data_IF_918030085961
#
_entry.id   IF_918030085961
#
_cell.length_a   1.000
_cell.length_b   1.000
_cell.length_c   1.000
_cell.angle_alpha   90.00
_cell.angle_beta   90.00
_cell.angle_gamma   90.00
#
_symmetry.space_group_name_H-M   'P 1'
#
loop_
_entity.id
_entity.type
_entity.pdbx_description
1 polymer ?
#
# COMPACT_ATOMS: atom_id res chain seq x y z
N UNK A 1 -9.48 29.75 -8.24
CA UNK A 1 -8.42 29.52 -9.14
C UNK A 1 -8.29 28.51 -10.22
N UNK A 2 -8.71 28.81 -11.65
CA UNK A 2 -9.02 27.58 -12.22
C UNK A 2 -7.04 26.82 -12.62
N UNK A 3 -6.92 25.40 -11.72
CA UNK A 3 -5.36 24.69 -11.94
C UNK A 3 -5.23 24.17 -13.18
N UNK A 4 -3.98 24.59 -13.82
CA UNK A 4 -3.33 24.34 -15.13
C UNK A 4 -3.39 22.86 -15.11
N UNK A 5 -3.21 22.36 -16.18
CA UNK A 5 -2.94 20.70 -16.63
C UNK A 5 -1.59 20.93 -16.37
N UNK A 6 -1.08 19.38 -15.63
CA UNK A 6 0.49 19.70 -15.19
C UNK A 6 1.19 19.75 -16.21
N UNK A 7 0.40 18.10 -17.12
CA UNK A 7 0.84 17.97 -18.57
C UNK A 7 1.53 18.87 -19.68
N UNK A 8 1.16 20.23 -19.34
CA UNK A 8 1.57 21.59 -19.89
C UNK A 8 3.02 22.03 -19.61
N UNK A 9 3.29 21.49 -18.62
CA UNK A 9 4.88 21.74 -18.23
C UNK A 9 5.82 20.91 -18.40
N UNK A 10 5.45 19.77 -19.38
CA UNK A 10 6.31 18.50 -19.83
C UNK A 10 5.70 18.45 -20.92
N UNK A 11 6.39 19.64 -22.24
CA UNK A 11 5.91 19.07 -23.81
C UNK A 11 6.93 18.05 -24.35
N UNK A 12 6.79 17.33 -25.47
CA UNK A 12 6.91 16.44 -26.08
C UNK A 12 8.75 16.82 -25.79
N UNK A 13 9.49 15.72 -25.50
CA UNK A 13 10.56 15.39 -26.08
C UNK A 13 11.24 15.21 -23.96
N UNK A 14 12.43 15.43 -23.94
CA UNK A 14 13.06 14.49 -22.92
C UNK A 14 12.34 15.15 -21.40
N UNK A 15 11.79 16.50 -20.97
CA UNK A 15 10.55 16.36 -19.69
C UNK A 15 9.84 15.50 -19.85
N UNK A 16 9.20 15.29 -21.08
CA UNK A 16 7.44 14.27 -20.73
C UNK A 16 8.29 13.08 -20.96
N UNK A 17 9.82 12.59 -21.08
CA UNK A 17 10.24 11.39 -21.36
C UNK A 17 10.90 10.96 -19.69
N UNK A 18 10.81 12.00 -18.99
CA UNK A 18 11.35 11.27 -17.39
C UNK A 18 9.72 11.58 -16.68
N UNK A 19 8.64 11.81 -17.07
CA UNK A 19 7.37 11.48 -16.51
C UNK A 19 7.24 9.84 -16.81
N UNK A 20 7.55 10.29 -18.28
CA UNK A 20 6.95 7.91 -18.94
C UNK A 20 8.07 7.53 -17.90
N UNK A 21 9.23 7.95 -18.03
CA UNK A 21 10.32 6.72 -17.29
C UNK A 21 9.67 6.17 -15.91
N UNK A 22 9.56 7.40 -15.21
CA UNK A 22 9.26 7.41 -14.14
C UNK A 22 8.23 6.56 -13.53
N UNK A 23 6.97 6.66 -14.46
CA UNK A 23 5.60 6.01 -14.57
C UNK A 23 6.02 4.86 -15.16
N UNK A 24 6.83 3.95 -15.67
CA UNK A 24 7.10 2.46 -16.14
C UNK A 24 8.20 2.06 -14.99
N UNK A 25 8.73 2.44 -14.43
CA UNK A 25 9.82 2.08 -13.12
C UNK A 25 8.56 1.92 -11.87
N UNK A 26 8.13 2.86 -11.64
CA UNK A 26 6.49 2.56 -10.77
C UNK A 26 5.75 1.59 -10.98
N UNK A 27 5.18 1.61 -12.63
CA UNK A 27 4.62 0.28 -13.02
C UNK A 27 5.29 -0.96 -12.74
N UNK A 28 6.36 -1.37 -12.96
CA UNK A 28 6.99 -2.38 -12.87
C UNK A 28 7.30 -2.81 -11.32
N UNK A 29 7.45 -1.79 -10.22
CA UNK A 29 7.34 -2.30 -8.99
C UNK A 29 6.09 -2.40 -8.23
N UNK A 30 5.00 -1.79 -9.02
CA UNK A 30 3.72 -2.25 -8.42
C UNK A 30 3.35 -3.51 -9.15
N UNK A 31 3.64 -3.74 -10.01
CA UNK A 31 3.55 -5.30 -10.52
C UNK A 31 4.20 -6.22 -10.19
N UNK A 32 5.35 -6.04 -9.48
CA UNK A 32 6.02 -6.72 -8.75
C UNK A 32 5.76 -6.98 -7.37
N UNK A 33 5.47 -6.05 -6.62
CA UNK A 33 5.03 -5.73 -5.29
C UNK A 33 3.59 -5.66 -4.82
N UNK A 34 3.38 -6.77 -4.64
CA UNK A 34 1.66 -6.83 -4.35
C UNK A 34 0.93 -7.32 -3.22
N UNK A 35 2.06 -7.24 -1.84
CA UNK A 35 2.19 -7.49 -0.80
C UNK A 35 2.69 -6.36 -0.08
N UNK A 36 2.36 -5.74 1.37
CA UNK A 36 3.13 -5.40 1.94
C UNK A 36 4.61 -5.77 2.07
N UNK A 37 4.65 -7.24 2.29
CA UNK A 37 6.02 -7.90 1.66
C UNK A 37 7.05 -7.73 1.68
N UNK A 38 6.52 -7.80 0.12
CA UNK A 38 7.08 -7.73 -0.98
C UNK A 38 7.57 -6.50 -1.01
N UNK A 39 6.98 -5.61 -0.96
CA UNK A 39 6.93 -3.78 -0.90
C UNK A 39 8.45 -3.82 0.20
N UNK A 40 8.20 -4.51 1.13
CA UNK A 40 9.22 -4.47 2.47
C UNK A 40 10.23 -4.89 1.81
N UNK A 41 10.77 -5.81 1.23
CA UNK A 41 11.87 -6.53 1.00
C UNK A 41 11.83 -5.53 -0.40
N UNK A 42 11.87 -5.36 -1.01
CA UNK A 42 12.01 -4.81 -2.32
C UNK A 42 12.73 -3.59 -1.90
N UNK A 43 12.16 -2.60 -1.09
CA UNK A 43 12.30 -1.54 -0.91
C UNK A 43 13.70 -1.06 0.25
N UNK A 44 13.77 -2.14 1.10
CA UNK A 44 14.85 -2.31 1.72
C UNK A 44 16.18 -2.50 1.29
N UNK A 45 16.26 -3.82 -0.05
CA UNK A 45 17.35 -4.14 -0.84
C UNK A 45 17.79 -2.64 -1.76
N UNK A 46 17.09 -2.09 -1.92
CA UNK A 46 17.19 -0.76 -2.86
C UNK A 46 17.68 0.73 -2.16
N UNK A 47 17.10 0.29 -0.20
CA UNK A 47 17.92 1.40 0.66
C UNK A 47 19.19 0.86 0.83
N UNK A 48 19.40 -0.42 0.94
CA UNK A 48 20.70 -1.10 1.09
C UNK A 48 21.69 -0.72 0.14
N UNK A 49 21.48 -0.89 -1.14
CA UNK A 49 22.31 -0.54 -2.21
C UNK A 49 22.72 1.00 -2.47
N UNK A 50 21.37 1.83 -1.95
CA UNK A 50 21.24 3.22 -2.20
C UNK A 50 22.74 3.92 -0.71
N UNK A 51 22.86 2.93 0.08
CA UNK A 51 23.75 3.38 1.18
C UNK A 51 23.07 3.58 2.78
N UNK A 52 21.65 2.65 2.69
CA UNK A 52 21.42 3.01 3.94
C UNK A 52 22.19 1.72 5.03
N UNK A 53 22.27 2.08 6.27
CA UNK A 53 22.63 1.25 7.25
C UNK A 53 21.62 0.49 8.00
N UNK A 54 21.36 -0.73 7.99
CA UNK A 54 20.38 -0.94 9.05
C UNK A 54 20.36 -1.29 10.46
N UNK A 55 19.32 -0.63 10.86
CA UNK A 55 19.28 0.12 12.27
C UNK A 55 19.64 -0.79 13.76
N UNK A 56 19.18 -2.61 13.51
CA UNK A 56 19.65 -2.97 14.58
C UNK A 56 21.28 -3.81 14.19
N UNK A 57 21.92 -3.45 13.09
CA UNK A 57 22.95 -3.68 13.02
C UNK A 57 23.81 -2.65 13.36
N UNK A 58 23.68 -1.30 13.53
CA UNK A 58 23.87 -0.49 14.22
C UNK A 58 24.12 0.04 15.75
N UNK A 59 23.08 -0.66 15.89
CA UNK A 59 22.67 -1.16 17.56
C UNK A 59 23.91 -1.99 18.18
N UNK A 60 23.87 -3.17 17.18
CA UNK A 60 24.77 -4.36 17.44
C UNK A 60 25.68 -3.71 17.40
N UNK A 61 26.36 -3.12 17.16
CA UNK A 61 28.21 -2.45 16.67
C UNK A 61 28.03 -1.45 17.90
N UNK A 62 27.32 -0.79 18.39
CA UNK A 62 27.53 0.56 18.64
C UNK A 62 27.72 1.67 18.15
N UNK A 63 27.72 1.96 17.19
CA UNK A 63 27.90 2.61 16.02
C UNK A 63 27.45 4.18 16.65
N UNK A 64 27.95 5.55 16.34
CA UNK A 64 27.41 6.08 16.27
C UNK A 64 27.12 7.25 15.25
N UNK A 65 26.22 7.69 14.78
CA UNK A 65 25.11 8.51 13.57
C UNK A 65 25.20 10.15 13.99
N UNK A 66 25.51 10.62 12.69
CA UNK A 66 25.85 11.99 12.38
C UNK A 66 25.19 12.43 11.35
N UNK A 67 25.15 13.60 11.16
CA UNK A 67 24.59 14.45 10.06
C UNK A 67 24.96 13.69 8.41
N UNK A 68 24.05 13.54 7.58
CA UNK A 68 23.99 12.81 6.37
C UNK A 68 24.31 11.59 6.34
N UNK A 69 24.57 10.76 7.67
CA UNK A 69 24.14 9.45 7.35
C UNK A 69 22.50 8.71 7.22
N UNK A 70 22.65 7.34 6.96
CA UNK A 70 21.14 7.30 6.03
C UNK A 70 20.91 5.57 6.78
N UNK A 71 19.95 5.77 7.68
CA UNK A 71 19.51 4.48 8.48
C UNK A 71 18.29 3.87 7.85
N UNK A 72 17.70 3.10 7.72
CA UNK A 72 16.76 1.91 7.85
C UNK A 72 16.67 0.99 8.86
N UNK A 73 15.17 1.39 9.30
CA UNK A 73 14.44 0.18 10.69
C UNK A 73 13.74 -0.74 9.70
N UNK A 74 13.78 -2.42 9.75
CA UNK A 74 12.62 -3.27 9.24
C UNK A 74 11.74 -3.12 10.49
N UNK A 75 10.06 -3.37 10.13
CA UNK A 75 9.36 -3.85 11.21
C UNK A 75 8.96 -5.04 10.57
N UNK A 76 8.91 -6.37 10.74
CA UNK A 76 8.33 -7.51 10.70
C UNK A 76 8.50 -7.76 9.45
N UNK A 77 8.98 -7.57 8.66
CA UNK A 77 9.11 -7.40 6.97
C UNK A 77 7.82 -7.27 6.44
N UNK A 78 6.75 -5.80 6.69
CA UNK A 78 5.93 -5.38 6.64
C UNK A 78 5.76 -4.03 6.67
N UNK A 79 6.90 -3.58 6.83
CA UNK A 79 6.95 -1.87 7.25
C UNK A 79 8.35 -1.14 7.19
N UNK A 80 8.68 -0.33 7.23
CA UNK A 80 10.07 0.53 7.15
C UNK A 80 10.08 1.99 7.50
N UNK A 81 11.30 2.59 8.16
CA UNK A 81 11.70 3.95 8.31
C UNK A 81 12.59 3.84 8.01
N UNK A 82 13.06 4.64 7.04
CA UNK A 82 14.08 5.23 6.57
C UNK A 82 14.49 6.57 6.81
N UNK A 83 15.81 7.22 7.52
CA UNK A 83 16.47 8.10 8.25
C UNK A 83 17.62 8.98 6.93
N UNK A 84 17.27 9.95 7.29
CA UNK A 84 18.48 10.45 6.19
C UNK A 84 19.02 11.97 7.55
N UNK A 85 19.46 11.51 7.95
CA UNK A 85 20.24 12.66 9.50
C UNK A 85 20.51 14.04 8.89
N UNK A 86 19.70 14.69 9.31
CA UNK A 86 19.75 16.40 9.64
C UNK A 86 20.77 16.77 9.71
N UNK A 87 21.59 18.27 9.66
CA UNK A 87 22.12 18.69 10.12
C UNK A 87 21.93 19.39 11.52
N UNK A 88 20.77 19.56 11.45
CA UNK A 88 20.04 20.08 13.02
C UNK A 88 19.86 19.04 13.78
N UNK A 89 19.91 19.14 15.19
CA UNK A 89 19.61 17.95 16.03
C UNK A 89 18.06 17.01 16.27
N UNK A 90 17.57 16.10 16.42
CA UNK A 90 16.28 15.29 15.92
C UNK A 90 15.13 16.16 17.14
N UNK A 91 15.29 16.59 17.91
CA UNK A 91 14.66 17.73 18.79
C UNK A 91 14.41 18.44 18.61
N UNK A 92 15.27 19.50 17.70
CA UNK A 92 14.44 20.59 16.65
C UNK A 92 12.81 19.87 15.44
N UNK A 93 13.05 18.23 15.28
CA UNK A 93 12.08 17.97 14.60
C UNK A 93 12.60 17.27 13.44
N UNK A 94 12.06 16.53 12.82
CA UNK A 94 11.70 15.90 11.93
C UNK A 94 10.97 16.43 10.31
N UNK A 95 11.50 16.02 8.89
CA UNK A 95 10.17 16.19 8.07
C UNK A 95 9.98 15.01 7.69
N UNK A 96 9.01 14.34 7.43
CA UNK A 96 8.49 13.22 7.42
C UNK A 96 7.31 12.45 6.46
N UNK A 97 7.69 11.74 5.56
CA UNK A 97 6.93 10.77 5.05
C UNK A 97 6.33 10.24 5.06
N UNK A 98 4.92 10.05 5.72
CA UNK A 98 4.37 8.51 5.65
C UNK A 98 3.52 8.07 4.85
N UNK A 99 3.33 6.92 4.48
CA UNK A 99 2.04 6.32 3.63
C UNK A 99 2.13 4.83 3.94
N UNK A 100 1.11 3.71 3.18
CA UNK A 100 0.77 2.50 4.09
C UNK A 100 1.57 2.04 2.76
N UNK A 101 1.44 0.64 2.78
CA UNK A 101 1.74 -0.26 1.75
C UNK A 101 0.96 -1.91 2.07
N UNK A 102 0.11 -1.92 2.43
CA UNK A 102 -1.26 -2.96 2.30
C UNK A 102 -2.13 -2.69 1.15
N UNK A 103 -2.90 -3.29 1.10
CA UNK A 103 -4.20 -2.83 0.05
C UNK A 103 -4.98 -3.89 0.64
N UNK A 104 -6.22 -3.40 0.20
CA UNK A 104 -7.57 -4.41 0.19
C UNK A 104 -7.77 -5.74 -0.81
N UNK A 105 -7.84 -6.81 -0.04
CA UNK A 105 -7.59 -8.11 -0.76
C UNK A 105 -8.23 -9.14 0.05
N UNK A 106 -8.24 -10.37 -0.99
CA UNK A 106 -8.77 -11.58 -0.08
C UNK A 106 -7.54 -12.42 0.74
N UNK A 107 -7.86 -12.72 1.40
CA UNK A 107 -6.65 -13.73 2.69
C UNK A 107 -7.06 -15.21 3.05
N UNK A 108 -6.59 -16.21 2.50
CA UNK A 108 -7.02 -17.27 3.40
C UNK A 108 -7.04 -17.72 4.71
N UNK A 109 -8.15 -17.87 4.99
CA UNK A 109 -8.30 -19.01 6.32
C UNK A 109 -7.53 -19.60 6.96
N UNK A 110 -7.18 -19.92 8.15
CA UNK A 110 -6.41 -20.79 8.94
C UNK A 110 -6.19 -21.90 8.39
N UNK A 111 -7.47 -22.65 7.71
CA UNK A 111 -7.93 -23.93 7.56
C UNK A 111 -8.44 -24.12 6.15
N UNK A 112 -8.18 -23.56 5.41
CA UNK A 112 -8.56 -23.06 4.19
C UNK A 112 -9.45 -23.81 2.68
N UNK A 113 -9.00 -25.26 2.84
CA UNK A 113 -8.59 -26.33 1.71
C UNK A 113 -10.31 -27.31 2.39
N UNK A 114 -10.34 -27.41 1.60
CA UNK A 114 -12.10 -28.28 1.56
C UNK A 114 -12.41 -28.55 -0.14
N UNK A 115 -13.14 -30.09 -0.15
CA UNK A 115 -13.52 -30.16 -1.34
C UNK A 115 -15.30 -30.30 -1.12
N UNK A 116 -15.70 -30.11 -1.89
CA UNK A 116 -17.19 -30.20 -2.16
C UNK A 116 -17.71 -30.08 -3.80
N UNK A 117 -18.48 -31.26 -3.78
CA UNK A 117 -18.91 -31.79 -5.44
C UNK A 117 -17.93 -32.10 -6.23
N UNK A 118 -16.48 -32.70 -5.49
CA UNK A 118 -15.81 -33.09 -6.35
C UNK A 118 -14.77 -31.82 -7.02
N UNK A 119 -15.32 -30.69 -6.66
CA UNK A 119 -14.05 -29.57 -6.70
C UNK A 119 -13.54 -29.07 -5.43
N UNK A 120 -11.99 -28.81 -5.77
CA UNK A 120 -11.30 -28.78 -4.10
C UNK A 120 -11.26 -26.64 -4.26
N UNK A 121 -11.41 -26.29 -3.23
CA UNK A 121 -11.77 -24.55 -2.86
C UNK A 121 -11.20 -24.72 -1.43
N UNK A 122 -10.49 -22.92 -1.77
CA UNK A 122 -9.81 -22.85 -0.34
C UNK A 122 -10.66 -21.24 -0.23
N UNK A 123 -11.35 -21.34 1.39
CA UNK A 123 -11.96 -20.44 2.08
C UNK A 123 -11.00 -19.08 2.34
N UNK A 124 -11.58 -17.93 1.86
CA UNK A 124 -11.08 -16.96 2.19
C UNK A 124 -11.43 -16.04 3.38
N UNK A 125 -11.38 -14.83 3.82
CA UNK A 125 -11.81 -13.61 4.28
C UNK A 125 -11.23 -12.32 3.45
N UNK A 126 -12.25 -11.85 3.43
CA UNK A 126 -11.82 -10.05 2.56
C UNK A 126 -11.20 -8.99 3.36
N UNK A 127 -10.01 -8.65 3.26
CA UNK A 127 -9.40 -7.79 3.82
C UNK A 127 -9.30 -6.29 3.87
N UNK A 128 -9.93 -5.15 4.40
CA UNK A 128 -10.11 -3.83 3.66
C UNK A 128 -11.65 -3.44 3.64
N UNK A 129 -11.67 -2.35 3.40
CA UNK A 129 -13.07 -1.95 2.76
C UNK A 129 -13.07 -2.10 0.52
N UNK A 130 -13.99 -3.49 0.53
CA UNK A 130 -14.24 -4.04 -0.31
C UNK A 130 -15.72 -3.71 -1.07
N UNK A 131 -15.76 -3.78 -2.32
CA UNK A 131 -17.23 -3.94 -3.26
C UNK A 131 -16.56 -5.59 -3.06
N UNK A 132 -17.58 -6.26 -2.96
CA UNK A 132 -17.34 -7.90 -3.12
C UNK A 132 -17.58 -8.79 -4.42
N UNK A 133 -18.89 -7.50 -4.96
CA UNK A 133 -19.20 -8.37 -6.50
C UNK A 133 -18.14 -7.84 -7.57
N UNK A 134 -17.23 -6.64 -7.25
CA UNK A 134 -16.18 -6.71 -8.37
C UNK A 134 -14.77 -7.49 -7.89
N UNK A 135 -14.92 -8.39 -6.99
CA UNK A 135 -13.75 -9.38 -6.89
C UNK A 135 -14.06 -10.66 -7.26
N UNK A 136 -15.36 -11.21 -7.83
CA UNK A 136 -15.21 -12.56 -8.53
C UNK A 136 -15.51 -12.36 -10.28
N UNK A 137 -14.83 -13.32 -10.44
CA UNK A 137 -15.07 -13.86 -12.16
C UNK A 137 -13.42 -13.17 -12.64
N UNK A 138 -12.56 -13.11 -11.79
CA UNK A 138 -11.35 -12.74 -12.34
C UNK A 138 -10.14 -13.67 -11.78
N UNK A 139 -8.96 -13.74 -12.73
CA UNK A 139 -8.10 -14.24 -12.64
C UNK A 139 -6.89 -13.62 -11.39
N UNK A 140 -6.97 -14.51 -10.13
CA UNK A 140 -6.21 -14.75 -9.04
C UNK A 140 -4.69 -15.01 -8.69
N UNK A 141 -4.26 -14.37 -8.14
CA UNK A 141 -2.65 -15.06 -7.86
C UNK A 141 -2.70 -15.02 -6.52
N UNK A 142 -1.83 -15.99 -6.17
CA UNK A 142 -1.16 -16.00 -4.56
C UNK A 142 0.14 -15.52 -4.35
N UNK A 143 -0.17 -14.83 -3.20
CA UNK A 143 1.47 -14.06 -3.07
C UNK A 143 1.34 -14.06 -1.29
N UNK A 144 2.74 -14.23 -0.80
CA UNK A 144 2.74 -14.79 0.55
C UNK A 144 3.69 -15.30 0.87
N UNK A 145 3.83 -15.98 2.36
CA UNK A 145 5.12 -16.97 3.03
C UNK A 145 3.83 -17.39 3.91
N UNK A 146 4.74 -18.59 3.98
CA UNK A 146 4.53 -19.75 4.46
C UNK A 146 5.44 -20.22 5.54
N UNK A 147 5.48 -19.53 7.00
CA UNK A 147 6.43 -20.09 8.07
C UNK A 147 5.97 -22.05 8.87
N UNK A 148 7.00 -22.47 8.21
CA UNK A 148 7.13 -23.71 8.83
C UNK A 148 7.10 -24.27 10.51
N UNK A 149 7.23 -25.33 11.01
CA UNK A 149 7.25 -25.64 12.42
C UNK A 149 8.62 -25.72 12.97
N UNK A 150 9.54 -25.84 12.14
CA UNK A 150 11.23 -26.08 11.55
C UNK A 150 11.69 -24.76 11.61
N UNK A 151 11.17 -23.59 11.27
CA UNK A 151 11.52 -22.56 11.18
C UNK A 151 11.85 -22.07 9.98
N UNK A 152 11.65 -23.22 8.93
CA UNK A 152 11.64 -22.97 7.30
C UNK A 152 10.80 -21.41 7.12
N UNK A 153 10.91 -20.93 5.86
CA UNK A 153 9.46 -19.92 5.37
C UNK A 153 9.96 -20.22 3.97
N UNK A 154 8.57 -20.57 3.60
CA UNK A 154 8.07 -20.85 1.85
C UNK A 154 7.54 -19.46 1.42
N UNK A 155 7.93 -18.80 0.56
CA UNK A 155 7.36 -17.48 -0.59
C UNK A 155 6.60 -18.40 -1.41
N UNK A 156 5.55 -17.79 -1.18
CA UNK A 156 4.41 -18.10 -2.26
C UNK A 156 4.53 -16.83 -3.04
N UNK A 157 4.68 -17.38 -4.23
CA UNK A 157 3.64 -16.14 -5.43
C UNK A 157 3.63 -17.29 -6.70
N UNK A 158 2.54 -17.62 -6.89
CA UNK A 158 2.24 -18.08 -7.68
C UNK A 158 0.56 -17.83 -8.81
N UNK A 159 0.85 -17.30 -9.94
CA UNK A 159 -0.49 -16.85 -10.87
C UNK A 159 -0.31 -15.81 -11.25
N UNK A 160 1.38 -15.27 -11.49
CA UNK A 160 1.71 -13.78 -12.16
C UNK A 160 2.58 -14.05 -13.24
N UNK A 161 3.90 -15.54 -13.07
CA UNK A 161 4.43 -15.92 -14.01
C UNK A 161 4.12 -16.63 -15.41
N UNK A 162 4.57 -16.24 -16.40
CA UNK A 162 3.98 -17.16 -17.78
C UNK A 162 3.80 -18.45 -17.52
N UNK A 163 3.24 -19.15 -17.67
CA UNK A 163 2.79 -20.34 -17.26
C UNK A 163 2.32 -21.25 -15.93
N UNK A 164 2.48 -19.74 -15.05
CA UNK A 164 1.08 -20.49 -13.72
C UNK A 164 0.40 -20.38 -14.18
N UNK A 165 -0.50 -21.59 -13.40
CA UNK A 165 -1.97 -21.80 -12.81
C UNK A 165 -2.95 -20.25 -12.42
N UNK A 166 -3.81 -20.02 -12.74
CA UNK A 166 -4.42 -18.86 -12.00
C UNK A 166 -5.66 -19.41 -11.56
N UNK A 167 -6.32 -18.64 -10.36
CA UNK A 167 -7.58 -18.85 -9.21
C UNK A 167 -8.90 -18.07 -9.63
N UNK A 168 -9.72 -18.65 -8.69
CA UNK A 168 -10.63 -17.35 -8.91
C UNK A 168 -12.13 -17.99 -8.56
N UNK A 169 -12.79 -16.77 -8.21
CA UNK A 169 -13.95 -16.77 -7.28
C UNK A 169 -15.52 -17.25 -8.42
N UNK A 170 -16.18 -18.28 -8.04
CA UNK A 170 -17.05 -17.97 -9.56
C UNK A 170 -18.11 -17.19 -8.99
N UNK A 171 -18.90 -16.78 -10.06
CA UNK A 171 -20.22 -16.07 -9.78
C UNK A 171 -21.29 -16.87 -10.42
N UNK A 172 -22.47 -16.56 -9.69
CA UNK A 172 -23.95 -17.57 -10.44
C UNK A 172 -24.09 -16.78 -12.21
N UNK A 173 -24.13 -17.84 -12.76
CA UNK A 173 -24.67 -17.27 -14.27
C UNK A 173 -26.15 -16.77 -14.28
N UNK A 174 -26.26 -15.83 -15.11
CA UNK A 174 -27.41 -14.71 -15.67
C UNK A 174 -28.17 -15.59 -15.49
N UNK A 175 -28.66 -16.57 -16.49
CA UNK A 175 -30.05 -17.80 -16.13
C UNK A 175 -30.35 -17.78 -14.76
N UNK A 176 -29.66 -17.91 -13.85
CA UNK A 176 -29.75 -18.91 -12.86
C UNK A 176 -30.07 -17.36 -11.19
N UNK A 177 -29.45 -16.00 -11.54
CA UNK A 177 -29.67 -14.92 -11.03
C UNK A 177 -30.19 -14.02 -10.78
N UNK A 178 -32.10 -14.39 -11.03
CA UNK A 178 -33.27 -14.00 -10.80
C UNK A 178 -33.02 -13.30 -9.15
N UNK A 179 -33.17 -14.36 -8.06
CA UNK A 179 -32.79 -13.91 -6.71
C UNK A 179 -31.51 -12.76 -6.09
N UNK A 180 -30.81 -13.30 -6.90
CA UNK A 180 -29.01 -12.72 -6.21
C UNK A 180 -29.44 -11.37 -7.10
N UNK A 181 -30.07 -11.10 -8.03
CA UNK A 181 -30.30 -9.35 -8.57
C UNK A 181 -31.17 -8.51 -8.34
N UNK A 182 -31.82 -9.21 -7.01
CA UNK A 182 -33.71 -8.30 -6.20
C UNK A 182 -32.35 -7.65 -4.94
N UNK A 183 -31.25 -8.55 -4.82
CA UNK A 183 -30.29 -8.37 -3.14
C UNK A 183 -29.55 -7.07 -3.85
N UNK A 184 -29.43 -6.22 -2.77
CA UNK A 184 -29.26 -4.65 -2.53
C UNK A 184 -27.27 -5.22 -2.90
N UNK A 185 -26.66 -4.39 -3.76
CA UNK A 185 -25.54 -4.67 -4.12
C UNK A 185 -24.21 -4.90 -3.06
N UNK A 186 -24.49 -4.26 -1.29
CA UNK A 186 -23.69 -5.00 -0.63
C UNK A 186 -23.89 -6.45 0.07
N UNK A 187 -24.67 -6.95 -0.47
CA UNK A 187 -25.44 -8.25 -0.20
C UNK A 187 -25.82 -9.09 -1.58
N UNK A 188 -25.03 -8.60 -2.63
CA UNK A 188 -25.05 -9.38 -4.17
C UNK A 188 -24.36 -10.66 -3.80
N UNK A 189 -23.01 -10.54 -3.70
CA UNK A 189 -22.03 -11.26 -3.06
C UNK A 189 -21.70 -11.51 -1.41
N UNK A 190 -22.48 -12.42 -1.08
CA UNK A 190 -21.87 -12.91 0.50
C UNK A 190 -20.68 -13.16 0.86
N UNK A 191 -19.66 -12.59 2.19
CA UNK A 191 -18.77 -12.76 2.32
C UNK A 191 -18.03 -14.42 1.93
N UNK A 192 -19.03 -15.35 2.95
CA UNK A 192 -18.57 -16.90 2.87
C UNK A 192 -18.61 -17.28 1.49
N UNK A 193 -18.94 -16.80 0.22
CA UNK A 193 -18.98 -17.07 -1.06
C UNK A 193 -17.77 -16.68 -1.64
N UNK A 194 -16.92 -16.24 -0.94
CA UNK A 194 -15.71 -15.78 -1.73
C UNK A 194 -14.29 -16.42 -1.57
N UNK A 195 -15.03 -18.24 -1.89
CA UNK A 195 -13.96 -19.22 -2.13
C UNK A 195 -13.56 -19.47 -3.42
N UNK A 196 -12.31 -19.55 -3.33
CA UNK A 196 -11.61 -20.11 -4.50
C UNK A 196 -11.53 -21.33 -4.97
N UNK A 197 -11.81 -21.70 -6.26
CA UNK A 197 -12.09 -22.73 -7.22
C UNK A 197 -10.38 -23.54 -7.18
N UNK A 198 -9.83 -24.20 -7.15
CA UNK A 198 -8.70 -24.59 -7.48
C UNK A 198 -7.99 -25.45 -7.78
N UNK A 199 -8.94 -26.83 -7.87
CA UNK A 199 -9.11 -27.92 -8.66
C UNK A 199 -10.50 -29.08 -9.01
N UNK A 200 -10.08 -29.81 -9.94
CA UNK A 200 -11.12 -30.82 -9.74
C UNK A 200 -10.95 -31.87 -10.59
N UNK A 201 -9.20 -32.42 -10.40
CA UNK A 201 -9.03 -33.73 -10.43
C UNK A 201 -8.82 -34.80 -9.13
N UNK A 202 -9.32 -35.92 -9.38
CA UNK A 202 -9.24 -36.56 -8.07
C UNK A 202 -8.32 -37.67 -8.21
N UNK A 203 -7.65 -37.86 -7.28
CA UNK A 203 -6.15 -38.14 -6.55
C UNK A 203 -6.84 -40.07 -7.28
N UNK A 204 -6.00 -40.79 -8.04
CA UNK A 204 -6.43 -41.94 -8.31
C UNK A 204 -5.35 -42.97 -7.39
N UNK A 205 -6.37 -44.16 -7.36
CA UNK A 205 -5.39 -45.23 -6.63
C UNK A 205 -5.17 -46.07 -7.14
N UNK A 206 -4.15 -46.98 -6.55
CA UNK A 206 -3.48 -48.05 -7.23
C UNK A 206 -4.57 -49.76 -7.53
N UNK A 207 -5.37 -49.41 -7.03
CA UNK A 207 -6.46 -50.29 -7.08
C UNK A 207 -7.86 -49.38 -6.53
N UNK A 208 -9.06 -50.47 -7.53
CA UNK A 208 -10.32 -49.72 -7.49
C UNK A 208 -10.50 -50.06 -5.62
N UNK A 209 -10.87 -50.72 -4.95
CA UNK A 209 -10.58 -50.96 -3.16
C UNK A 209 -10.16 -49.60 -2.55
N UNK A 210 -8.84 -49.47 -2.61
CA UNK A 210 -8.67 -48.11 -2.29
C UNK A 210 -9.18 -47.20 -2.32
N UNK A 211 -9.39 -47.32 -4.03
CA UNK A 211 -10.28 -45.95 -4.51
C UNK A 211 -11.61 -45.30 -3.88
N UNK A 212 -12.31 -46.54 -4.27
CA UNK A 212 -13.88 -46.08 -3.10
C UNK A 212 -13.82 -45.81 -1.36
N UNK A 213 -12.99 -46.39 -1.17
CA UNK A 213 -12.63 -45.63 0.67
C UNK A 213 -11.96 -44.51 0.79
N UNK A 214 -11.27 -44.08 -0.31
CA UNK A 214 -10.66 -42.76 -0.68
C UNK A 214 -11.88 -41.57 -0.64
N UNK A 215 -12.23 -40.83 0.60
CA UNK A 215 -12.60 -39.70 1.02
C UNK A 215 -11.97 -37.89 0.52
N UNK A 216 -12.92 -37.31 -0.42
CA UNK A 216 -12.12 -35.91 -0.57
C UNK A 216 -10.80 -35.80 -1.72
N UNK A 217 -11.16 -37.05 -2.57
CA UNK A 217 -10.12 -37.14 -3.77
C UNK A 217 -9.08 -36.00 -4.49
N UNK A 218 -10.12 -34.71 -5.04
CA UNK A 218 -10.08 -33.69 -5.21
C UNK A 218 -8.80 -33.21 -4.44
N UNK A 219 -9.21 -32.77 -2.92
CA UNK A 219 -8.28 -32.50 -1.99
C UNK A 219 -7.07 -33.09 -1.77
N UNK A 220 -7.36 -34.67 -2.04
CA UNK A 220 -6.27 -35.09 -1.84
C UNK A 220 -4.60 -35.06 -3.11
N UNK A 221 -5.70 -34.82 -4.30
CA UNK A 221 -4.81 -34.78 -5.58
C UNK A 221 -3.75 -33.24 -5.35
N UNK A 222 -4.86 -32.61 -4.44
CA UNK A 222 -4.03 -31.04 -5.05
C UNK A 222 -3.04 -30.91 -3.31
N UNK A 223 -3.36 -31.62 -2.11
CA UNK A 223 -2.27 -32.27 -1.02
C UNK A 223 -1.11 -32.46 -1.69
N UNK A 224 -0.79 -33.86 -2.42
CA UNK A 224 0.11 -34.43 -3.48
C UNK A 224 0.68 -33.06 -4.07
N UNK A 225 0.01 -32.07 -5.18
CA UNK A 225 0.55 -31.23 -6.11
C UNK A 225 1.29 -29.94 -5.02
N UNK A 226 0.60 -29.46 -3.71
CA UNK A 226 1.25 -28.41 -2.74
C UNK A 226 2.48 -29.39 -2.03
N UNK A 227 2.46 -30.73 -1.86
CA UNK A 227 3.69 -31.08 -1.45
C UNK A 227 4.70 -31.49 -2.27
N UNK A 228 4.53 -31.78 -3.01
CA UNK A 228 5.57 -32.06 -4.24
C UNK A 228 6.31 -30.77 -5.04
N UNK A 229 5.44 -30.12 -5.49
CA UNK A 229 6.28 -29.09 -6.25
C UNK A 229 6.19 -27.73 -5.27
N UNK A 230 5.72 -27.43 -4.47
CA UNK A 230 6.07 -26.20 -3.46
C UNK A 230 6.14 -26.62 -1.61
N UNK A 231 6.31 -27.95 -1.63
CA UNK A 231 6.80 -28.19 -0.16
C UNK A 231 5.66 -27.91 1.06
N UNK A 232 4.72 -28.04 0.50
CA UNK A 232 3.97 -27.10 1.38
C UNK A 232 2.28 -28.47 1.96
N UNK A 233 2.42 -28.64 3.19
CA UNK A 233 1.71 -29.51 3.91
C UNK A 233 0.32 -28.79 4.43
N UNK A 234 -0.85 -29.55 4.27
CA UNK A 234 -2.37 -29.21 4.97
C UNK A 234 -2.07 -27.98 6.31
N UNK A 235 -1.27 -29.09 7.16
CA UNK A 235 -1.17 -28.08 8.62
C UNK A 235 0.09 -27.05 8.76
N UNK A 236 0.52 -26.90 7.32
CA UNK A 236 1.35 -25.46 6.81
C UNK A 236 0.61 -24.26 7.07
N UNK A 237 -0.87 -24.51 6.35
CA UNK A 237 -1.81 -23.23 6.23
C UNK A 237 -1.93 -22.85 7.58
N UNK A 238 -1.95 -23.09 8.75
CA UNK A 238 -1.97 -22.67 10.16
C UNK A 238 -1.37 -21.68 10.47
N UNK A 239 0.35 -21.57 10.09
CA UNK A 239 0.89 -20.29 9.75
C UNK A 239 1.65 -19.57 8.72
N UNK A 240 0.29 -19.71 7.93
CA UNK A 240 0.45 -19.41 6.37
C UNK A 240 -0.34 -17.80 6.66
N UNK A 241 0.33 -16.64 5.60
CA UNK A 241 -0.57 -15.41 5.42
C UNK A 241 0.01 -15.67 4.09
N UNK A 242 -0.83 -16.06 3.28
CA UNK A 242 -1.67 -16.18 1.84
C UNK A 242 -2.50 -14.90 1.93
N UNK A 243 -2.38 -13.97 0.82
CA UNK A 243 -3.04 -12.90 0.07
C UNK A 243 -2.93 -12.94 -1.44
N UNK A 244 -4.28 -13.40 -1.42
CA UNK A 244 -5.26 -13.66 -3.05
C UNK A 244 -5.42 -12.38 -3.63
N UNK A 245 -4.86 -11.83 -4.42
CA UNK A 245 -4.70 -10.93 -5.35
C UNK A 245 -4.62 -10.80 -6.74
N UNK A 246 -5.12 -9.56 -7.45
CA UNK A 246 -5.17 -9.74 -8.89
C UNK A 246 -4.41 -9.96 -10.12
N UNK A 247 -4.54 -11.15 -10.50
CA UNK A 247 -3.26 -11.62 -11.54
C UNK A 247 -3.49 -10.86 -12.25
N UNK A 248 -1.66 -10.95 -12.81
CA UNK A 248 -0.83 -10.15 -13.50
C UNK A 248 -0.74 -8.71 -13.61
N UNK A 249 0.39 -8.23 -14.39
CA UNK A 249 0.88 -6.76 -14.47
C UNK A 249 0.10 -5.59 -14.75
N UNK A 250 0.52 -4.79 -13.98
CA UNK A 250 0.07 -3.37 -13.91
C UNK A 250 0.10 -3.02 -15.84
N UNK A 251 -0.92 -2.20 -15.91
CA UNK A 251 -0.34 -1.57 -17.61
C UNK A 251 -1.23 0.29 -17.60
N UNK A 252 -0.14 0.31 -18.85
CA UNK A 252 -0.72 1.43 -19.42
C UNK A 252 -1.90 1.40 -19.54
N UNK A 253 -2.41 2.97 -19.32
CA UNK A 253 -3.65 2.36 -19.37
C UNK A 253 -4.52 4.27 -20.23
N UNK A 254 -5.30 4.03 -21.54
CA UNK A 254 -5.51 5.39 -22.49
C UNK A 254 -4.39 5.23 -23.90
N UNK A 255 -5.29 5.82 -24.60
CA UNK A 255 -4.41 5.11 -25.78
C UNK A 255 -3.48 6.21 -25.95
N UNK A 256 -3.32 7.17 -24.65
CA UNK A 256 -1.89 8.69 -24.68
C UNK A 256 -0.75 8.02 -23.32
N UNK A 257 -1.28 6.39 -22.93
CA UNK A 257 -0.41 6.06 -21.88
C UNK A 257 0.11 7.10 -20.97
N UNK A 258 -0.90 7.94 -20.45
CA UNK A 258 -0.56 8.93 -19.43
C UNK A 258 -0.91 8.80 -18.48
N UNK A 259 -1.40 7.21 -18.45
CA UNK A 259 -2.23 6.43 -17.29
C UNK A 259 -1.73 5.44 -17.04
N UNK A 260 -1.59 4.46 -15.07
CA UNK A 260 -1.40 3.78 -15.13
C UNK A 260 -2.81 2.68 -14.49
N UNK A 261 -3.25 1.73 -14.85
CA UNK A 261 -4.17 0.39 -14.02
C UNK A 261 -3.26 -0.62 -13.40
N UNK A 262 -3.43 -0.59 -12.37
CA UNK A 262 -2.66 -1.70 -11.66
C UNK A 262 -3.78 -2.01 -10.45
N UNK A 263 -3.20 -3.10 -9.62
CA UNK A 263 -3.52 -3.50 -8.43
C UNK A 263 -3.04 -2.39 -6.89
N UNK A 264 -3.69 -2.38 -6.08
CA UNK A 264 -2.83 -1.42 -5.19
C UNK A 264 -2.05 -0.26 -5.19
N UNK A 265 -2.24 0.65 -6.06
CA UNK A 265 -1.87 1.84 -6.29
C UNK A 265 -2.31 2.76 -4.56
N UNK A 266 -3.51 2.03 -3.79
CA UNK A 266 -3.90 2.95 -2.61
C UNK A 266 -2.99 1.63 -2.49
N UNK A 267 -2.22 1.96 -0.86
CA UNK A 267 -1.12 3.50 -1.10
C UNK A 267 0.14 3.24 -1.90
N UNK A 268 0.64 2.44 -2.40
CA UNK A 268 2.15 2.43 -2.95
C UNK A 268 1.71 3.35 -4.21
N UNK A 269 0.86 4.45 -4.77
CA UNK A 269 1.36 5.29 -5.46
C UNK A 269 2.03 6.70 -4.72
N UNK A 270 1.57 6.51 -3.55
CA UNK A 270 1.94 7.71 -2.66
C UNK A 270 3.31 6.93 -2.05
N UNK A 271 3.20 5.94 -1.31
CA UNK A 271 4.76 5.37 -0.77
C UNK A 271 5.94 5.31 -1.84
N UNK A 272 6.25 4.67 -2.94
CA UNK A 272 7.19 4.33 -3.85
C UNK A 272 7.84 6.33 -4.02
N UNK A 273 6.96 7.06 -4.63
CA UNK A 273 7.47 8.67 -4.65
C UNK A 273 8.14 8.85 -3.41
N UNK A 274 7.80 8.58 -2.41
CA UNK A 274 7.87 8.87 -0.98
C UNK A 274 9.45 8.17 -0.56
N UNK A 275 9.41 6.82 -0.93
CA UNK A 275 10.89 6.37 -0.82
C UNK A 275 11.59 6.76 -2.31
N UNK A 276 11.55 6.92 -3.32
CA UNK A 276 12.40 7.36 -3.97
C UNK A 276 13.02 9.22 -3.82
N UNK A 277 12.09 9.76 -3.28
CA UNK A 277 12.38 11.17 -2.88
C UNK A 277 13.59 11.10 -1.58
N UNK A 278 13.47 10.13 -0.29
CA UNK A 278 14.45 9.84 0.60
C UNK A 278 16.02 9.73 -0.19
N UNK A 279 15.53 9.10 -1.07
CA UNK A 279 16.81 8.50 -1.90
C UNK A 279 17.75 9.78 -2.31
N UNK A 280 16.84 10.81 -2.75
CA UNK A 280 17.20 12.01 -3.31
C UNK A 280 18.11 13.12 -2.41
N UNK A 281 17.82 12.34 -1.01
CA UNK A 281 18.28 13.18 -0.27
C UNK A 281 19.27 13.11 0.50
N UNK A 282 20.47 13.63 0.38
CA UNK A 282 21.75 14.12 1.14
C UNK A 282 21.86 13.97 2.63
N UNK A 283 21.85 15.78 2.33
CA UNK A 283 22.40 16.46 3.31
C UNK A 283 21.20 17.26 4.10
N UNK A 284 19.97 17.04 4.69
CA UNK A 284 18.80 18.01 4.94
C UNK A 284 19.35 18.72 6.27
N UNK A 285 18.55 19.83 6.11
CA UNK A 285 18.68 20.89 6.97
C UNK A 285 17.70 19.94 8.47
N UNK A 286 16.61 19.52 8.43
CA UNK A 286 16.32 18.61 9.28
C UNK A 286 16.30 17.12 9.22
N UNK A 287 15.99 16.23 9.77
CA UNK A 287 16.12 14.92 9.48
C UNK A 287 14.59 14.83 8.57
N UNK A 288 15.72 13.84 7.75
CA UNK A 288 14.59 13.34 6.62
C UNK A 288 14.08 11.91 6.79
N UNK A 289 12.69 11.79 6.86
CA UNK A 289 12.40 10.76 7.51
C UNK A 289 11.07 10.15 6.15
N UNK A 290 11.25 8.83 5.82
CA UNK A 290 10.20 7.74 5.07
C UNK A 290 9.51 7.03 5.81
N UNK A 291 8.62 6.72 6.09
CA UNK A 291 7.82 5.52 6.87
C UNK A 291 6.91 5.26 6.21
N UNK A 292 7.19 4.13 6.14
CA UNK A 292 6.31 2.96 5.48
C UNK A 292 5.16 2.25 6.52
N UNK A 293 4.08 1.89 6.37
CA UNK A 293 3.19 0.94 7.57
C UNK A 293 2.61 0.38 6.57
N UNK A 294 2.17 -0.93 7.97
CA UNK A 294 1.08 -2.07 7.43
C UNK A 294 -0.36 -1.69 7.78
N UNK A 295 -1.08 -2.61 7.65
CA UNK A 295 -2.97 -2.29 8.26
C UNK A 295 -3.41 -1.42 8.21
N UNK A 296 -3.02 0.08 7.56
CA UNK A 296 -4.38 0.78 7.00
C UNK A 296 -5.57 0.44 7.15
N UNK A 297 -5.40 -0.55 6.36
CA UNK A 297 -6.93 -0.96 5.32
C UNK A 297 -8.00 -1.21 6.48
N UNK A 298 -7.80 -1.29 7.31
CA UNK A 298 -7.69 -2.80 8.55
C UNK A 298 -8.01 -1.86 10.07
N UNK A 299 -7.74 -0.13 9.70
CA UNK A 299 -7.52 0.49 11.12
C UNK A 299 -6.24 1.03 11.91
N UNK A 300 -5.11 0.37 10.77
CA UNK A 300 -3.57 0.85 11.91
C UNK A 300 -3.21 -0.10 12.81
N UNK A 301 -4.19 -0.81 13.54
CA UNK A 301 -3.64 -1.88 14.86
C UNK A 301 -2.78 -3.13 14.74
N UNK A 302 -1.99 -3.13 15.70
CA UNK A 302 -1.73 -4.02 15.33
C UNK A 302 0.24 -3.79 15.50
N UNK A 303 0.53 -4.69 15.62
CA UNK A 303 2.22 -4.86 15.53
C UNK A 303 3.12 -4.11 14.54
N UNK A 304 2.78 -4.52 13.30
CA UNK A 304 3.00 -3.98 12.08
C UNK A 304 2.38 -2.27 11.66
N UNK A 305 1.26 -1.96 12.53
CA UNK A 305 0.52 -1.11 11.95
C UNK A 305 1.06 0.35 12.64
N UNK A 306 0.43 2.02 12.38
CA UNK A 306 0.83 2.92 12.63
C UNK A 306 0.55 3.28 14.11
N UNK A 307 -0.50 2.81 14.59
CA UNK A 307 -0.65 2.65 16.02
C UNK A 307 0.31 1.95 16.99
N UNK A 308 1.31 0.81 16.12
CA UNK A 308 2.34 0.51 17.20
C UNK A 308 3.15 1.11 17.44
N UNK A 309 3.86 1.02 18.71
CA UNK A 309 5.61 1.65 19.09
C UNK A 309 6.57 2.08 17.72
N UNK A 310 6.46 1.65 16.74
CA UNK A 310 7.59 0.95 16.04
C UNK A 310 8.32 2.51 15.81
N UNK A 311 7.75 2.94 15.36
CA UNK A 311 8.03 4.65 14.99
C UNK A 311 8.72 5.66 16.09
N UNK A 312 8.31 5.20 17.10
CA UNK A 312 8.68 5.89 18.06
C UNK A 312 9.69 5.72 18.90
N UNK A 313 9.70 3.99 19.22
CA UNK A 313 11.15 3.12 19.07
C UNK A 313 12.24 3.68 18.19
N UNK A 314 12.04 3.42 17.38
CA UNK A 314 13.27 4.06 16.26
C UNK A 314 13.05 5.46 16.21
N UNK A 315 13.38 6.75 16.37
CA UNK A 315 13.08 7.51 17.18
C UNK A 315 13.90 7.78 18.11
N UNK A 316 13.96 6.74 18.86
CA UNK A 316 14.71 7.13 20.43
C UNK A 316 15.89 6.42 20.29
N UNK A 317 15.85 5.32 19.37
CA UNK A 317 17.37 4.59 18.66
C UNK A 317 17.99 5.11 18.16
N UNK A 318 17.36 6.31 17.20
CA UNK A 318 18.38 7.07 16.47
C UNK A 318 18.78 8.11 17.40
N UNK A 319 18.03 8.53 18.41
CA UNK A 319 18.71 9.60 19.51
C UNK A 319 19.72 8.96 20.08
N UNK A 320 19.71 7.86 20.33
CA UNK A 320 20.91 6.82 21.54
C UNK A 320 22.06 6.80 20.28
N UNK A 321 22.22 6.49 19.29
CA UNK A 321 22.81 6.64 17.98
C UNK A 321 23.42 7.74 17.51
N UNK A 322 22.72 8.67 17.97
CA UNK A 322 23.18 10.19 18.44
C UNK A 322 23.68 10.53 19.67
N UNK A 323 23.74 9.80 20.21
CA UNK A 323 24.53 10.44 22.13
C UNK A 323 23.92 11.49 22.74
N UNK A 324 22.21 11.58 21.93
CA UNK A 324 21.33 12.21 22.55
C UNK A 324 20.16 11.97 23.24
N UNK A 325 20.19 10.78 23.56
CA UNK A 325 18.49 10.00 23.97
C UNK A 325 17.84 10.63 25.28
N UNK A 326 16.87 10.57 25.26
CA UNK A 326 16.40 11.20 26.63
C UNK A 326 14.69 10.89 26.37
N UNK A 327 13.87 10.50 27.22
CA UNK A 327 12.33 10.50 26.78
C UNK A 327 12.05 12.10 26.74
N UNK A 328 12.54 12.77 27.27
CA UNK A 328 12.07 14.55 26.72
C UNK A 328 12.23 14.83 25.23
N UNK A 329 14.05 14.11 24.68
CA UNK A 329 14.33 14.06 23.96
C UNK A 329 13.32 13.52 22.51
N UNK A 330 12.98 12.39 23.14
CA UNK A 330 11.94 12.30 21.98
C UNK A 330 11.12 12.48 21.56
N UNK A 331 10.11 13.07 23.06
CA UNK A 331 8.81 14.26 22.67
C UNK A 331 9.51 15.44 22.20
N UNK A 332 10.36 16.01 22.20
CA UNK A 332 10.81 17.08 21.79
C UNK A 332 10.64 16.47 19.64
N UNK A 333 11.15 15.49 19.58
CA UNK A 333 11.33 15.53 18.13
C UNK A 333 10.03 14.81 17.46
N UNK A 334 9.24 14.07 18.61
CA UNK A 334 7.86 13.76 17.75
C UNK A 334 7.41 15.35 17.80
N UNK A 335 7.00 15.88 18.87
CA UNK A 335 6.31 17.14 19.01
C UNK A 335 6.50 18.31 17.40
N UNK A 336 8.19 18.43 16.99
CA UNK A 336 8.60 19.33 16.33
C UNK A 336 8.44 19.12 14.97
N UNK A 337 8.16 17.81 14.26
CA UNK A 337 8.05 17.33 13.13
C UNK A 337 6.59 17.96 12.57
N UNK A 338 7.17 17.76 11.18
CA UNK A 338 6.58 18.22 10.10
C UNK A 338 5.84 17.00 9.36
N UNK A 339 4.82 16.61 8.92
CA UNK A 339 4.18 15.24 8.30
C UNK A 339 3.65 15.58 6.69
N UNK A 340 4.12 15.30 5.50
CA UNK A 340 2.91 14.70 4.68
C UNK A 340 2.25 13.22 5.22
N UNK A 341 1.19 13.23 5.50
CA UNK A 341 0.78 11.32 5.47
C UNK A 341 -0.27 11.29 4.29
N UNK A 342 1.02 10.64 3.80
CA UNK A 342 0.41 10.27 1.92
C UNK A 342 -0.09 9.17 2.03
N UNK A 343 -1.79 9.72 1.65
CA UNK A 343 -2.44 8.51 1.34
C UNK A 343 -3.51 9.34 -0.28
N UNK A 344 -3.57 8.12 -0.59
CA UNK A 344 -4.48 8.29 -1.98
C UNK A 344 -5.58 9.65 -2.14
N UNK A 345 -6.28 10.28 -2.94
CA UNK A 345 -7.16 11.19 -3.18
C UNK A 345 -8.46 10.70 -4.09
N UNK A 346 -9.45 10.64 -4.10
CA UNK A 346 -10.50 10.20 -4.92
C UNK A 346 -10.45 10.92 -6.41
N UNK A 347 -10.58 10.70 -7.20
CA UNK A 347 -10.37 11.58 -8.09
C UNK A 347 -12.20 11.42 -9.11
N UNK A 348 -12.11 13.11 -9.04
CA UNK A 348 -13.96 13.24 -9.57
C UNK A 348 -13.63 12.30 -11.48
N UNK A 349 -14.57 11.67 -10.87
CA UNK A 349 -15.05 10.87 -12.06
C UNK A 349 -16.57 10.95 -12.57
N UNK A 350 -16.27 11.22 -14.10
CA UNK A 350 -17.35 12.37 -14.79
C UNK A 350 -18.25 10.91 -15.26
N UNK A 351 -18.28 10.17 -14.67
CA UNK A 351 -19.72 9.09 -14.56
C UNK A 351 -20.38 8.94 -13.24
N UNK A 352 -19.57 9.30 -12.40
CA UNK A 352 -20.01 9.46 -10.62
C UNK A 352 -20.51 11.27 -10.45
N UNK A 353 -20.83 12.11 -10.74
CA UNK A 353 -20.79 13.24 -10.97
C UNK A 353 -21.47 13.74 -9.46
N UNK A 354 -22.20 12.78 -9.21
CA UNK A 354 -23.12 13.30 -8.11
C UNK A 354 -22.38 12.98 -6.54
N UNK A 355 -21.71 12.24 -6.30
CA UNK A 355 -21.22 11.97 -5.14
C UNK A 355 -19.88 13.29 -5.12
N UNK A 356 -19.51 14.40 -5.62
CA UNK A 356 -18.35 14.66 -5.76
C UNK A 356 -18.59 16.15 -6.00
N UNK A 357 -18.33 17.17 -5.12
CA UNK A 357 -18.29 18.50 -5.13
C UNK A 357 -17.13 19.02 -6.16
N UNK A 358 -17.19 19.73 -7.39
CA UNK A 358 -16.80 19.84 -8.23
C UNK A 358 -15.68 21.05 -7.83
N UNK A 359 -15.36 21.70 -6.99
CA UNK A 359 -14.44 22.84 -7.14
C UNK A 359 -13.73 22.32 -5.97
N UNK A 360 -13.81 21.47 -5.24
CA UNK A 360 -12.99 21.00 -4.18
C UNK A 360 -12.90 19.21 -4.19
N UNK A 361 -12.88 18.75 -5.40
CA UNK A 361 -12.64 17.18 -5.91
C UNK A 361 -11.13 17.55 -6.59
N UNK A 362 -10.19 16.35 -6.18
CA UNK A 362 -9.10 15.74 -6.94
C UNK A 362 -9.27 15.83 -8.30
N UNK A 363 -8.39 16.52 -9.36
CA UNK A 363 -8.16 15.84 -10.84
C UNK A 363 -7.01 14.97 -11.34
N UNK A 364 -7.69 14.47 -12.13
CA UNK A 364 -5.96 13.92 -12.91
C UNK A 364 -5.41 15.40 -13.90
N UNK A 365 -4.36 14.73 -13.89
CA UNK A 365 -3.41 16.48 -14.54
C UNK A 365 -2.49 17.69 -13.51
N UNK A 366 -3.52 17.48 -12.07
CA UNK A 366 -3.40 18.31 -11.52
C UNK A 366 -2.47 18.08 -10.23
N UNK A 367 -2.04 17.55 -10.51
CA UNK A 367 -0.53 17.19 -9.51
C UNK A 367 -0.74 16.44 -8.30
N UNK A 368 -0.03 16.78 -7.26
CA UNK A 368 -0.31 16.60 -6.21
C UNK A 368 -1.37 16.86 -5.02
N UNK A 369 -2.02 16.20 -4.69
CA UNK A 369 -3.19 16.53 -3.62
C UNK A 369 -2.88 16.82 -2.22
N UNK A 370 -3.51 17.91 -1.65
CA UNK A 370 -3.38 18.04 -0.01
C UNK A 370 -4.97 18.22 -0.22
N UNK A 371 -5.54 17.38 1.27
CA UNK A 371 -6.65 17.22 1.75
C UNK A 371 -6.41 17.46 3.23
N UNK A 372 -7.22 18.73 3.57
CA UNK A 372 -6.48 19.84 4.75
C UNK A 372 -7.71 18.57 5.74
N UNK A 373 -8.59 18.18 5.85
CA UNK A 373 -9.13 16.52 6.52
C UNK A 373 -9.81 15.95 5.20
N UNK A 374 -9.69 14.63 6.19
CA UNK A 374 -10.39 12.91 4.83
C UNK A 374 -11.57 12.43 5.70
N UNK A 375 -11.76 13.14 7.20
CA UNK A 375 -12.82 12.30 7.85
C UNK A 375 -14.20 13.04 7.52
N UNK A 376 -15.27 12.39 7.77
CA UNK A 376 -16.47 12.05 7.68
C UNK A 376 -17.22 12.72 8.55
N UNK A 377 -18.99 13.35 8.23
CA UNK A 377 -19.91 13.10 9.22
C UNK A 377 -19.59 14.64 10.03
N UNK A 378 -18.79 15.81 9.79
CA UNK A 378 -18.47 16.89 10.02
C UNK A 378 -17.11 16.81 10.52
N UNK A 379 -16.17 16.00 9.52
CA UNK A 379 -14.32 16.00 9.82
C UNK A 379 -14.15 14.93 11.30
N UNK A 380 -15.37 13.41 11.86
CA UNK A 380 -15.12 13.16 12.39
C UNK A 380 -14.10 11.96 12.23
N UNK A 381 -12.88 11.60 13.19
CA UNK A 381 -12.20 10.75 12.80
C UNK A 381 -10.69 10.94 11.79
N UNK A 382 -10.45 12.08 11.63
CA UNK A 382 -9.42 13.14 10.68
C UNK A 382 -8.98 13.84 11.53
N UNK A 383 -7.38 14.21 11.01
CA UNK A 383 -6.45 15.84 10.71
C UNK A 383 -7.60 16.33 10.60
N UNK A 384 -7.32 18.26 11.17
CA UNK A 384 -7.34 18.74 10.19
C UNK A 384 -6.22 19.88 10.00
N UNK A 385 -5.76 20.01 9.02
CA UNK A 385 -4.10 20.96 9.15
C UNK A 385 -4.68 22.00 9.75
N UNK A 386 -3.36 22.57 10.10
CA UNK A 386 -3.11 23.81 10.55
C UNK A 386 -3.24 25.04 9.41
N UNK A 387 -3.57 26.14 9.34
CA UNK A 387 -3.49 27.16 8.06
C UNK A 387 -2.42 27.50 8.35
N UNK A 388 -1.43 27.77 9.36
CA UNK A 388 -0.59 28.25 9.26
C UNK A 388 1.05 27.14 8.62
N UNK A 389 0.57 25.46 9.18
CA UNK A 389 1.25 25.12 8.00
C UNK A 389 0.80 24.50 6.28
N UNK A 390 0.04 24.86 6.41
CA UNK A 390 -0.77 24.73 4.78
C UNK A 390 -0.07 25.86 3.83
N UNK A 391 -0.32 26.99 4.93
CA UNK A 391 0.49 28.60 3.90
C UNK A 391 1.94 27.34 3.32
N UNK A 392 2.88 27.82 4.79
CA UNK A 392 3.99 26.95 4.28
C UNK A 392 4.70 26.02 3.20
N UNK A 393 3.90 25.00 3.36
CA UNK A 393 3.38 23.57 1.88
C UNK A 393 3.21 24.44 1.02
N UNK A 394 1.71 25.15 0.82
CA UNK A 394 1.91 26.36 -0.12
C UNK A 394 3.44 26.92 -0.91
N UNK A 395 3.80 27.56 -0.21
CA UNK A 395 4.76 28.17 -0.46
C UNK A 395 6.07 27.18 -0.95
N UNK A 396 6.38 26.33 -0.25
CA UNK A 396 7.94 25.31 -0.63
C UNK A 396 6.91 24.90 -2.31
N UNK A 397 5.82 24.37 -2.11
CA UNK A 397 5.20 23.94 -4.00
C UNK A 397 5.04 24.77 -5.19
N UNK A 398 5.02 26.08 -4.87
CA UNK A 398 4.87 27.40 -5.49
C UNK A 398 6.50 28.08 -6.03
N UNK A 399 7.21 27.73 -4.87
CA UNK A 399 8.87 28.17 -4.88
C UNK A 399 9.66 26.75 -5.92
N UNK A 400 9.12 25.99 -5.56
CA UNK A 400 9.78 24.39 -6.11
C UNK A 400 9.21 24.12 -7.68
N UNK A 401 7.93 24.94 -8.05
CA UNK A 401 7.31 24.71 -8.99
C UNK A 401 6.13 23.38 -9.38
N UNK A 402 6.46 23.11 -8.63
CA UNK A 402 5.43 21.70 -7.97
C UNK A 402 3.82 22.41 -8.85
N UNK A 403 3.45 21.44 -9.09
CA UNK A 403 1.67 21.50 -9.27
C UNK A 403 1.18 20.46 -8.66
N UNK A 404 0.11 21.52 -7.90
CA UNK A 404 -0.51 20.60 -6.66
C UNK A 404 -2.06 21.39 -6.78
N UNK A 405 -2.71 20.30 -6.13
CA UNK A 405 -4.48 21.06 -5.81
C UNK A 405 -4.55 20.60 -4.28
N UNK A 406 -6.12 21.01 -3.70
CA UNK A 406 -6.35 20.90 -2.67
C UNK A 406 -7.74 19.99 -3.12
N UNK A 407 -8.20 19.17 -2.43
CA UNK A 407 -9.23 18.24 -2.24
C UNK A 407 -10.13 18.36 -0.71
N UNK A 408 -11.01 17.25 -0.91
CA UNK A 408 -12.14 17.08 0.18
C UNK A 408 -12.08 15.07 -0.47
N UNK A 409 -12.68 14.45 -0.19
CA UNK A 409 -13.34 13.29 -0.38
C UNK A 409 -14.54 12.80 -0.51
N UNK A 410 -14.93 13.77 -1.34
CA UNK A 410 -16.66 13.91 -1.88
C UNK A 410 -17.77 14.20 -1.25
N UNK A 411 -18.67 14.70 -1.41
CA UNK A 411 -19.63 15.68 -0.71
C UNK A 411 -19.61 15.12 0.69
N UNK A 412 -19.98 16.39 1.21
CA UNK A 412 -20.49 16.30 2.44
C UNK A 412 -21.60 14.91 3.06
N UNK A 413 -21.35 14.89 4.10
CA UNK A 413 -22.34 13.22 4.17
C UNK A 413 -22.50 12.44 3.64
N UNK A 414 -21.65 12.08 2.72
CA UNK A 414 -21.37 11.26 1.56
C UNK A 414 -19.61 10.59 1.55
N UNK A 415 -18.85 11.56 1.62
CA UNK A 415 -17.76 11.26 1.51
C UNK A 415 -16.84 10.99 2.71
N UNK A 416 -15.72 10.73 3.38
CA UNK A 416 -14.85 10.80 4.05
C UNK A 416 -14.49 9.24 4.57
N UNK A 417 -12.75 9.34 5.14
CA UNK A 417 -12.02 7.94 5.10
C UNK A 417 -10.84 8.42 6.32
N UNK A 418 -10.60 7.38 7.38
CA UNK A 418 -9.65 7.26 8.19
C UNK A 418 -8.56 7.28 7.32
N UNK A 419 -7.11 7.93 7.78
CA UNK A 419 -6.11 7.99 7.31
C UNK A 419 -4.90 7.89 8.37
N UNK A 420 -3.43 7.88 8.07
CA UNK A 420 -2.27 7.40 9.39
C UNK A 420 -2.79 8.64 9.79
N UNK A 421 -2.83 9.95 9.26
CA UNK A 421 -2.48 11.23 9.73
C UNK A 421 -3.03 11.52 11.11
N UNK A 422 -4.26 11.04 11.45
CA UNK A 422 -4.43 11.56 13.31
C UNK A 422 -3.75 10.63 14.39
N UNK A 423 -3.48 9.38 13.72
CA UNK A 423 -2.20 8.94 14.75
C UNK A 423 -1.10 9.65 14.55
N UNK A 424 -0.49 10.37 13.83
CA UNK A 424 0.92 11.04 13.90
C UNK A 424 0.22 12.26 14.18
N UNK A 425 -0.73 13.01 14.37
CA UNK A 425 -1.05 14.45 14.99
C UNK A 425 -1.24 14.13 16.67
N UNK A 426 -1.67 12.60 17.33
CA UNK A 426 -1.27 12.63 18.59
C UNK A 426 -0.34 13.07 19.14
N UNK A 427 0.75 12.79 18.42
CA UNK A 427 1.99 13.00 18.67
C UNK A 427 2.85 14.78 19.00
N UNK A 428 1.48 15.39 18.79
CA UNK A 428 1.42 17.21 18.56
C UNK A 428 2.01 17.49 17.04
N UNK A 429 2.42 16.34 15.93
CA UNK A 429 3.04 16.96 14.87
C UNK A 429 2.09 18.00 14.32
N UNK A 430 2.70 18.93 13.28
CA UNK A 430 2.03 19.68 12.40
C UNK A 430 1.88 18.19 11.24
N UNK A 431 0.81 17.80 10.93
CA UNK A 431 0.16 16.61 9.74
C UNK A 431 -1.09 17.00 8.18
N UNK A 432 -0.47 16.92 7.37
CA UNK A 432 -1.88 17.03 6.19
C UNK A 432 -1.98 15.29 5.73
N UNK A 433 -2.55 15.32 5.13
CA UNK A 433 -3.26 14.78 4.12
C UNK A 433 -2.35 14.76 3.35
N UNK A 434 -1.45 14.29 2.14
CA UNK A 434 -0.75 14.24 0.97
C UNK A 434 -0.70 13.52 0.21
N UNK A 435 -1.29 13.19 -1.35
CA UNK A 435 -1.11 12.16 -2.14
C UNK A 435 -1.53 12.37 -3.52
N UNK A 436 -1.80 11.49 -4.04
CA UNK A 436 -2.10 11.50 -5.36
C UNK A 436 -3.79 11.08 -6.04
N UNK A 437 -4.32 11.83 -6.11
CA UNK A 437 -5.57 11.66 -7.22
C UNK A 437 -5.63 9.91 -8.14
N UNK A 438 -6.95 8.93 -7.15
CA UNK A 438 -6.57 7.63 -7.88
C UNK A 438 -8.64 7.68 -8.36
N UNK A 439 -8.59 6.66 -9.36
CA UNK A 439 -10.06 6.24 -10.10
C UNK A 439 -10.18 4.43 -9.32
N UNK A 440 -11.58 4.24 -9.22
CA UNK A 440 -11.77 2.83 -8.75
C UNK A 440 -11.23 2.49 -7.58
N UNK A 441 -10.92 3.55 -6.16
CA UNK A 441 -10.25 3.07 -4.98
C UNK A 441 -10.73 1.72 -4.65
N UNK A 442 -9.97 0.80 -3.95
CA UNK A 442 -10.38 -0.24 -3.14
C UNK A 442 -10.95 -1.37 -4.44
N UNK A 443 -10.86 -1.10 -5.51
CA UNK A 443 -11.21 -2.25 -6.75
C UNK A 443 -9.60 -3.02 -6.65
N UNK A 444 -9.76 -4.09 -7.50
CA UNK A 444 -8.93 -5.05 -8.33
C UNK A 444 -7.81 -4.17 -9.20
N UNK A 445 -8.93 -3.31 -9.69
CA UNK A 445 -7.73 -2.56 -10.87
C UNK A 445 -8.27 -1.15 -10.50
N UNK A 446 -6.98 -0.26 -10.19
CA UNK A 446 -7.29 0.88 -9.97
C UNK A 446 -6.53 2.18 -10.95
N UNK A 447 -6.52 3.13 -10.91
CA UNK A 447 -6.41 4.22 -12.34
C UNK A 447 -5.23 5.28 -11.67
N UNK A 448 -4.39 5.76 -12.02
CA UNK A 448 -3.72 6.96 -11.63
C UNK A 448 -3.34 7.69 -12.66
N UNK A 449 -2.31 9.15 -13.14
CA UNK A 449 -2.21 10.20 -13.75
C UNK A 449 -0.80 9.49 -13.32
N UNK A 450 -0.17 9.25 -14.96
CA UNK A 450 1.51 9.80 -14.70
C UNK A 450 2.46 10.99 -14.34
N UNK A 451 1.95 11.86 -14.66
CA UNK A 451 2.11 12.88 -14.67
C UNK A 451 2.00 13.27 -12.92
N UNK A 452 0.96 13.03 -12.21
CA UNK A 452 0.36 13.41 -10.58
C UNK A 452 1.33 12.58 -10.08
N UNK A 453 1.34 11.35 -10.15
CA UNK A 453 2.36 10.31 -9.66
C UNK A 453 4.28 11.42 -9.19
N UNK A 454 4.53 11.44 -10.52
CA UNK A 454 5.37 12.64 -11.14
C UNK A 454 5.84 13.72 -10.02
N UNK A 455 4.80 14.98 -10.00
CA UNK A 455 4.67 15.97 -9.41
C UNK A 455 4.49 15.70 -7.88
N UNK A 456 4.27 14.41 -7.24
CA UNK A 456 4.17 14.26 -5.95
C UNK A 456 5.55 13.56 -5.85
N UNK A 457 6.36 13.26 -6.51
CA UNK A 457 7.85 12.67 -6.28
C UNK A 457 8.73 14.01 -5.81
N UNK A 458 8.22 15.19 -7.13
CA UNK A 458 9.03 16.36 -7.00
C UNK A 458 8.68 17.28 -5.61
N UNK A 459 7.50 17.17 -5.30
CA UNK A 459 7.14 18.39 -3.68
C UNK A 459 7.22 17.41 -2.26
N UNK A 460 7.95 15.54 -2.57
CA UNK A 460 8.16 14.82 -1.74
C UNK A 460 9.33 15.86 -1.42
N UNK A 461 10.21 15.76 -2.18
CA UNK A 461 11.69 16.03 -2.46
C UNK A 461 11.84 17.66 -1.72
N UNK A 462 10.95 18.42 -2.45
CA UNK A 462 10.74 19.91 -2.28
C UNK A 462 10.38 19.90 -0.38
N UNK A 463 9.41 19.45 -0.30
CA UNK A 463 8.69 19.05 1.09
C UNK A 463 10.10 18.40 2.90
N UNK A 464 11.01 17.56 2.04
CA UNK A 464 12.08 16.72 3.02
C UNK A 464 12.98 17.99 2.81
N UNK A 465 13.28 18.79 2.17
CA UNK A 465 14.53 19.54 1.84
C UNK A 465 14.10 20.88 2.57
N UNK A 466 13.12 21.69 2.50
CA UNK A 466 12.10 22.70 2.88
C UNK A 466 11.63 23.36 4.03
N UNK A 467 10.61 21.89 4.63
CA UNK A 467 9.77 22.15 5.45
C UNK A 467 10.08 22.17 6.44
#
# INVERSE_FOLDING_TARGET
MEKKNAWEKYPQGNKRDEVFQFGEEYRKFISACKTERECTASLYEKAKEAGFQDMDELIASGASVKAGDKIVANNMGKGLALFVMGEKGLQEGMNILGAHIDSPRLDLKQVPLYEDTQMAMLDTHYYGGVKKYQWVTLPMAFHGVICKKDGTTVKVNIGDKPGDPVFGVSDLLIHLSADQMEKKAAKVIEGENLDLLIGSIPKTADNKEDEKEMKDRVKANILDILATEYGIEEDDFLSAEIEVVPAGEARDYGFDRSMIMGYGHDDRVCAYPSFEAILAVEKPQYTSVCLLVDKEEIGSVGASGMQSRFFENCVAEVLNLAGNYSELAVRRALKNSKVLSSDVSAAFDPNYPSVMEKRNSAFFGKGLVFNKYTGSRGKSGSNDANAEYVAKLRNIMDTNEVSFQTAELGKVDQGGGGTIAYILANYDMNVIDSGVAVLNMHAPWEIISKVDLYEAYRGYIAFLKEA
#
